data_IF_636605580367
#
_entry.id   IF_636605580367
#
_cell.length_a   1.000
_cell.length_b   1.000
_cell.length_c   1.000
_cell.angle_alpha   90.00
_cell.angle_beta   90.00
_cell.angle_gamma   90.00
#
_symmetry.space_group_name_H-M   'P 1'
#
loop_
_entity.id
_entity.type
_entity.pdbx_description
1 polymer ?
#
# COMPACT_ATOMS: atom_id res chain seq x y z
N UNK A 1 6.68 -18.47 -13.78
CA UNK A 1 6.89 -17.76 -12.56
C UNK A 1 6.08 -16.63 -12.91
N UNK A 2 5.47 -15.59 -12.10
CA UNK A 2 5.01 -14.47 -11.77
C UNK A 2 6.16 -13.86 -11.62
N UNK A 3 6.62 -11.94 -12.17
CA UNK A 3 7.24 -11.14 -12.32
C UNK A 3 7.09 -10.51 -11.02
N UNK A 4 7.77 -9.92 -10.36
CA UNK A 4 7.31 -9.16 -9.16
C UNK A 4 7.20 -7.90 -9.51
N UNK A 5 6.67 -7.34 -10.24
CA UNK A 5 5.62 -6.58 -10.96
C UNK A 5 4.49 -6.80 -10.72
N UNK A 6 4.06 -8.01 -11.62
CA UNK A 6 2.78 -8.80 -11.78
C UNK A 6 2.30 -8.92 -10.28
N UNK A 7 3.73 -9.24 -9.28
CA UNK A 7 2.76 -9.86 -7.91
C UNK A 7 2.39 -8.39 -7.09
N UNK A 8 3.13 -7.39 -7.23
CA UNK A 8 2.82 -6.05 -6.93
C UNK A 8 1.42 -5.63 -7.20
N UNK A 9 1.17 -5.79 -8.36
CA UNK A 9 -0.01 -5.26 -9.02
C UNK A 9 -1.26 -6.31 -9.02
N UNK A 10 -0.95 -7.62 -8.45
CA UNK A 10 -2.13 -8.26 -7.77
C UNK A 10 -2.04 -8.14 -6.85
N UNK A 11 -1.30 -7.60 -5.56
CA UNK A 11 -1.70 -7.15 -4.26
C UNK A 11 -2.47 -5.67 -4.13
N UNK A 12 -2.43 -5.27 -5.39
CA UNK A 12 -2.87 -3.69 -5.03
C UNK A 12 -4.03 -4.23 -5.56
N UNK A 13 -4.53 -4.88 -6.65
CA UNK A 13 -5.83 -5.10 -6.79
C UNK A 13 -6.93 -5.88 -5.54
N UNK A 14 -6.18 -6.53 -5.16
CA UNK A 14 -6.75 -7.34 -3.83
C UNK A 14 -6.48 -5.74 -2.58
N UNK A 15 -5.66 -5.51 -2.34
CA UNK A 15 -6.39 -4.70 -1.35
C UNK A 15 -7.33 -2.98 -1.94
N UNK A 16 -6.91 -2.92 -3.05
CA UNK A 16 -8.86 -1.73 -3.48
C UNK A 16 -9.68 -2.53 -3.28
N UNK A 17 -9.57 -3.50 -3.53
CA UNK A 17 -10.80 -4.67 -3.10
C UNK A 17 -11.44 -4.15 -1.44
N UNK A 18 -10.37 -4.77 -0.69
CA UNK A 18 -10.70 -4.91 0.54
C UNK A 18 -10.96 -3.49 1.12
N UNK A 19 -10.54 -2.20 0.72
CA UNK A 19 -10.33 -1.21 1.29
C UNK A 19 -11.87 -0.64 1.07
N UNK A 20 -12.17 -0.82 0.00
CA UNK A 20 -13.83 -0.18 -0.32
C UNK A 20 -14.53 -1.28 0.36
N UNK A 21 -14.55 -2.40 0.33
CA UNK A 21 -15.43 -3.07 1.31
C UNK A 21 -15.73 -2.84 3.06
N UNK A 22 -14.55 -2.00 3.15
CA UNK A 22 -14.79 -2.06 4.50
C UNK A 22 -15.83 -0.21 4.91
N UNK A 23 -16.47 -0.48 5.73
CA UNK A 23 -17.65 0.73 6.62
C UNK A 23 -16.53 1.38 7.22
N UNK A 24 -17.12 2.22 7.42
CA UNK A 24 -16.53 3.22 8.91
C UNK A 24 -16.36 3.12 10.33
N UNK A 25 -17.41 2.42 10.98
CA UNK A 25 -16.96 1.44 12.03
C UNK A 25 -16.08 0.20 12.04
N UNK A 26 -16.03 0.03 11.18
CA UNK A 26 -14.91 -1.43 10.59
C UNK A 26 -13.60 -0.81 10.04
N UNK A 27 -13.88 0.41 9.26
CA UNK A 27 -12.44 1.01 9.57
C UNK A 27 -11.82 1.85 10.75
N UNK A 28 -12.76 2.00 12.09
CA UNK A 28 -12.45 2.61 13.86
C UNK A 28 -12.07 1.59 14.29
N UNK A 29 -12.37 0.00 13.69
CA UNK A 29 -12.53 -1.15 14.68
C UNK A 29 -10.54 -1.39 15.24
N UNK A 30 -10.58 -1.47 16.36
CA UNK A 30 -8.77 -1.65 16.29
C UNK A 30 -9.24 -2.56 17.92
N UNK A 31 -8.39 -4.08 17.36
CA UNK A 31 -7.87 -5.01 18.45
C UNK A 31 -6.54 -4.79 19.03
N UNK A 32 -6.56 -4.20 20.15
CA UNK A 32 -5.12 -4.27 21.14
C UNK A 32 -4.20 -5.93 20.80
N UNK A 33 -3.17 -5.35 20.39
CA UNK A 33 -2.15 -4.34 20.76
C UNK A 33 -2.28 -3.59 19.06
N UNK A 34 -2.81 -3.70 18.65
CA UNK A 34 -3.37 -3.32 16.85
C UNK A 34 -3.68 -2.49 16.98
N UNK A 35 -3.49 -1.26 15.97
CA UNK A 35 -3.91 -0.02 15.56
C UNK A 35 -5.31 0.28 14.85
N UNK A 36 -6.15 0.67 14.68
CA UNK A 36 -7.71 0.32 13.69
C UNK A 36 -6.56 0.38 12.37
N UNK A 37 -8.06 -0.34 11.50
CA UNK A 37 -7.95 -0.38 10.47
C UNK A 37 -7.29 0.91 9.43
N UNK A 38 -7.86 2.04 9.91
CA UNK A 38 -7.72 3.01 9.40
C UNK A 38 -6.10 3.71 9.51
N UNK A 39 -5.96 3.65 10.80
CA UNK A 39 -4.30 3.66 11.19
C UNK A 39 -3.22 2.99 10.67
N UNK A 40 -3.79 1.84 10.42
CA UNK A 40 -2.67 1.05 9.68
C UNK A 40 -2.45 1.05 8.18
N UNK A 41 -3.65 1.92 7.43
CA UNK A 41 -3.96 2.00 6.11
C UNK A 41 -2.94 3.62 6.27
N UNK A 42 -3.27 4.28 7.13
CA UNK A 42 -2.57 5.62 7.14
C UNK A 42 -0.73 5.58 7.38
N UNK A 43 -0.39 4.44 8.06
CA UNK A 43 1.22 4.02 7.95
C UNK A 43 1.55 3.27 6.78
N UNK A 44 1.16 2.59 6.71
CA UNK A 44 1.10 2.38 5.18
C UNK A 44 1.01 3.11 3.90
N UNK A 45 0.67 4.02 3.69
CA UNK A 45 0.31 5.11 3.12
C UNK A 45 1.84 5.91 2.81
N UNK A 46 1.84 6.30 4.27
CA UNK A 46 3.48 6.93 4.11
C UNK A 46 4.70 5.66 4.32
N UNK A 47 4.36 4.51 3.98
CA UNK A 47 5.31 3.63 4.15
C UNK A 47 5.75 3.54 2.47
N UNK A 48 4.73 3.44 2.16
CA UNK A 48 4.82 3.18 0.30
C UNK A 48 5.14 4.79 -0.11
N UNK A 49 5.07 6.08 0.37
CA UNK A 49 5.67 7.51 -0.36
C UNK A 49 7.13 7.04 0.35
N UNK A 50 7.68 6.51 1.61
CA UNK A 50 8.82 6.69 1.57
C UNK A 50 9.88 5.44 0.77
N UNK A 51 9.01 4.36 0.49
CA UNK A 51 9.85 3.62 -0.86
C UNK A 51 9.52 4.10 -1.78
N UNK A 52 8.26 4.44 -2.09
CA UNK A 52 8.47 4.66 -3.72
C UNK A 52 8.26 5.81 -4.28
N UNK A 53 8.14 7.17 -3.55
CA UNK A 53 7.69 8.17 -3.46
C UNK A 53 8.48 9.38 -2.83
N UNK A 54 9.96 8.90 -2.27
CA UNK A 54 10.72 10.11 -1.98
C UNK A 54 10.22 10.68 -0.49
N UNK A 55 9.85 9.83 -0.28
CA UNK A 55 9.23 10.78 1.36
C UNK A 55 7.99 11.87 1.41
N UNK A 56 7.79 11.91 0.04
CA UNK A 56 6.58 12.94 -0.52
C UNK A 56 5.19 13.15 0.65
N UNK A 57 4.65 14.17 1.22
CA UNK A 57 3.94 13.96 2.62
C UNK A 57 2.69 13.38 1.68
N UNK A 58 2.03 12.36 2.06
CA UNK A 58 0.61 12.28 2.25
C UNK A 58 -0.34 13.34 3.03
N UNK A 59 -1.18 13.70 1.89
CA UNK A 59 -2.06 14.69 2.50
C UNK A 59 -3.10 13.76 3.55
N UNK A 60 -3.97 14.44 4.48
CA UNK A 60 -4.58 13.83 4.99
C UNK A 60 -6.28 13.73 4.36
N UNK A 61 -6.81 12.51 4.03
CA UNK A 61 -7.49 11.27 3.11
C UNK A 61 -8.88 11.35 4.08
N UNK A 62 -9.59 11.10 3.59
CA UNK A 62 -11.32 11.07 3.88
C UNK A 62 -11.18 9.62 3.23
N UNK A 63 -12.03 8.83 4.29
CA UNK A 63 -12.17 7.10 4.01
C UNK A 63 -12.39 6.85 2.58
N UNK A 64 -13.51 7.83 1.61
CA UNK A 64 -13.60 7.12 0.64
C UNK A 64 -12.53 7.17 -0.02
N UNK A 65 -11.19 7.86 -0.28
CA UNK A 65 -10.23 8.06 -0.98
C UNK A 65 -8.95 7.06 -0.26
N UNK A 66 -8.64 6.24 0.74
CA UNK A 66 -8.08 5.54 1.33
C UNK A 66 -7.52 4.47 0.12
N UNK A 67 -8.73 3.76 -0.26
CA UNK A 67 -8.42 2.94 -1.64
C UNK A 67 -7.55 3.58 -3.03
N UNK A 68 -7.93 4.45 -3.40
CA UNK A 68 -7.38 5.04 -4.35
C UNK A 68 -5.98 5.78 -4.02
N UNK A 69 -5.98 6.17 -2.94
CA UNK A 69 -4.29 6.61 -2.49
C UNK A 69 -3.32 5.22 -2.85
N UNK A 70 -3.79 4.32 -2.01
CA UNK A 70 -2.98 3.18 -2.07
C UNK A 70 -2.51 2.55 -3.37
N UNK A 71 -3.57 2.81 -4.29
CA UNK A 71 -3.43 2.16 -5.88
C UNK A 71 -2.27 3.41 -6.33
N UNK A 72 -2.45 4.73 -6.31
CA UNK A 72 -1.79 5.88 -6.92
C UNK A 72 -0.36 6.06 -6.24
N UNK A 73 -0.08 5.33 -4.99
CA UNK A 73 1.25 5.37 -4.44
C UNK A 73 1.66 3.97 -5.07
N UNK A 74 1.52 2.90 -4.86
CA UNK A 74 2.07 1.39 -5.25
C UNK A 74 2.72 2.23 -7.25
N UNK A 75 1.43 2.41 -7.72
CA UNK A 75 1.36 2.63 -8.92
C UNK A 75 3.01 3.38 -9.72
N UNK A 76 2.76 4.58 -8.57
CA UNK A 76 4.08 5.66 -8.76
C UNK A 76 5.65 5.03 -8.58
N UNK A 77 5.13 3.65 -7.42
CA UNK A 77 6.55 3.35 -7.00
C UNK A 77 6.90 1.98 -7.63
N UNK A 78 6.05 1.43 -8.43
CA UNK A 78 6.06 0.98 -9.71
C UNK A 78 6.96 1.29 -10.75
N UNK A 79 6.33 2.84 -11.35
CA UNK A 79 6.70 3.42 -12.43
C UNK A 79 8.05 4.13 -12.50
N UNK A 80 8.24 4.63 -10.87
CA UNK A 80 9.74 5.19 -10.89
C UNK A 80 10.81 3.87 -10.47
N UNK A 81 10.77 2.89 -10.21
CA UNK A 81 11.18 1.53 -10.07
C UNK A 81 12.01 1.17 -11.63
N UNK A 82 10.82 1.79 -12.47
CA UNK A 82 11.88 1.25 -13.99
C UNK A 82 12.84 2.10 -14.24
N UNK A 83 13.19 3.48 -13.91
CA UNK A 83 14.19 3.89 -13.87
C UNK A 83 15.59 3.89 -13.43
N UNK A 84 15.47 2.74 -12.15
CA UNK A 84 16.32 2.08 -11.75
C UNK A 84 17.55 0.88 -12.28
N UNK A 85 17.95 0.90 -12.29
CA UNK A 85 19.16 -0.20 -12.14
C UNK A 85 18.07 -1.36 -12.04
N UNK A 86 18.79 -2.81 -12.72
CA UNK A 86 17.82 -3.93 -12.50
C UNK A 86 17.51 -4.16 -10.99
N UNK A 87 19.04 -4.54 -10.10
CA UNK A 87 18.98 -4.84 -8.31
C UNK A 87 18.49 -4.18 -7.92
N UNK A 88 18.28 -2.79 -7.86
CA UNK A 88 17.73 -1.74 -7.34
C UNK A 88 15.96 -1.84 -7.43
N UNK A 89 15.95 -1.72 -8.45
CA UNK A 89 14.15 -2.13 -9.60
C UNK A 89 13.38 -3.28 -8.81
N UNK A 90 14.22 -4.57 -8.94
CA UNK A 90 14.25 -5.60 -8.02
C UNK A 90 13.47 -5.25 -6.67
N UNK A 91 15.00 -4.80 -5.66
CA UNK A 91 14.38 -4.41 -4.63
C UNK A 91 13.08 -3.76 -3.98
N UNK A 92 13.51 -2.58 -4.84
CA UNK A 92 12.09 -1.70 -4.60
C UNK A 92 10.61 -2.16 -4.71
N UNK A 93 10.56 -3.07 -5.95
CA UNK A 93 9.29 -3.52 -6.07
C UNK A 93 9.35 -4.95 -4.94
N UNK A 94 9.98 -5.76 -4.72
CA UNK A 94 9.56 -6.64 -3.60
C UNK A 94 9.50 -5.91 -2.44
N UNK A 95 9.98 -4.73 -2.34
CA UNK A 95 9.84 -4.00 -0.61
C UNK A 95 8.61 -3.38 -0.39
N UNK A 96 7.68 -3.03 -1.93
CA UNK A 96 6.63 -1.50 -1.69
C UNK A 96 5.33 -3.71 -2.00
N UNK A 97 5.89 -4.60 -2.20
CA UNK A 97 5.22 -5.71 -2.48
C UNK A 97 4.80 -6.71 -1.25
N UNK A 98 6.20 -6.66 0.02
CA UNK A 98 5.61 -7.13 1.16
C UNK A 98 4.88 -6.11 1.97
N UNK A 99 5.11 -4.35 1.72
CA UNK A 99 4.59 -3.72 2.40
C UNK A 99 2.90 -3.35 2.19
N UNK A 100 2.85 -3.97 1.13
CA UNK A 100 1.14 -4.39 0.66
C UNK A 100 0.87 -5.74 1.27
N UNK A 101 1.17 -6.86 1.15
CA UNK A 101 0.94 -7.82 1.79
C UNK A 101 0.60 -8.20 3.33
N UNK A 102 1.57 -7.15 4.21
CA UNK A 102 1.36 -6.82 5.25
C UNK A 102 0.26 -5.87 5.57
N UNK A 103 0.08 -4.59 4.72
CA UNK A 103 -1.19 -4.13 5.24
C UNK A 103 -2.32 -5.14 5.07
N UNK A 104 -2.50 -5.73 3.96
CA UNK A 104 -3.52 -6.68 3.67
C UNK A 104 -4.06 -7.67 4.63
N UNK A 105 -3.08 -8.37 5.19
CA UNK A 105 -2.82 -8.81 6.22
C UNK A 105 -3.41 -8.08 7.98
N UNK A 106 -3.07 -6.78 7.78
CA UNK A 106 -3.89 -6.27 8.93
C UNK A 106 -5.02 -6.01 8.55
N UNK A 107 -5.51 -5.87 7.29
CA UNK A 107 -6.77 -5.34 7.10
C UNK A 107 -7.92 -6.48 7.02
N UNK A 108 -7.22 -7.89 6.81
CA UNK A 108 -8.17 -9.33 7.29
C UNK A 108 -8.91 -9.35 8.21
#
# INVERSE_FOLDING_TARGET
>A
MTTAAAELETEMRRLRVRIISLTTAQLDEAAPPSPSRRAAIREALAEFSAIGSEDRPVPELGDQTLADQVVVLLEHGLRSARALPESDREHRISTLTEAAVRLRRNLA
#
